data_IF_856325749359
#
_entry.id   IF_856325749359
#
_cell.length_a   1.000
_cell.length_b   1.000
_cell.length_c   1.000
_cell.angle_alpha   90.00
_cell.angle_beta   90.00
_cell.angle_gamma   90.00
#
_symmetry.space_group_name_H-M   'P 1'
#
loop_
_entity.id
_entity.type
_entity.pdbx_description
1 polymer ?
#
# COMPACT_ATOMS: atom_id res chain seq x y z
N UNK A 1 20.34 -5.60 0.56
CA UNK A 1 19.27 -6.56 0.12
C UNK A 1 18.06 -5.51 0.02
N UNK A 2 16.91 -5.59 -0.55
CA UNK A 2 15.86 -5.35 -0.85
C UNK A 2 14.60 -5.19 0.00
N UNK A 3 13.74 -3.82 0.47
CA UNK A 3 12.22 -4.00 1.08
C UNK A 3 11.55 -4.54 -0.35
N UNK A 4 10.56 -4.97 0.39
CA UNK A 4 9.04 -5.20 -1.14
C UNK A 4 8.14 -4.31 0.12
N UNK A 5 8.03 -3.69 -1.24
CA UNK A 5 6.77 -2.64 -0.56
C UNK A 5 5.12 -3.27 -1.40
N UNK A 6 4.29 -3.67 -0.13
CA UNK A 6 3.22 -4.49 -0.85
C UNK A 6 2.27 -3.20 -1.86
N UNK A 7 1.18 -3.54 -2.63
CA UNK A 7 0.15 -2.25 -2.88
C UNK A 7 -0.68 -1.44 -1.75
N UNK A 8 -0.62 -0.58 -2.10
CA UNK A 8 -1.62 0.82 -1.26
C UNK A 8 -0.33 1.08 0.33
N UNK A 9 1.10 0.16 0.37
CA UNK A 9 2.02 0.85 0.88
C UNK A 9 2.98 1.69 0.93
N UNK A 10 3.83 1.95 1.75
CA UNK A 10 5.20 2.84 1.49
C UNK A 10 6.63 2.16 2.33
N UNK A 11 7.64 2.74 1.39
CA UNK A 11 8.94 2.92 2.37
C UNK A 11 9.78 3.82 2.33
N UNK A 12 10.41 4.10 3.73
CA UNK A 12 10.83 5.57 3.86
C UNK A 12 12.39 4.91 3.82
N UNK A 13 13.32 5.80 2.65
CA UNK A 13 14.66 5.62 2.74
C UNK A 13 15.26 7.00 3.53
N UNK A 14 15.87 7.08 4.84
CA UNK A 14 16.58 8.61 5.16
C UNK A 14 17.20 8.84 4.77
N UNK A 15 18.20 10.35 4.23
CA UNK A 15 18.98 10.54 3.31
C UNK A 15 20.43 10.25 4.53
N UNK A 16 20.02 10.88 5.51
CA UNK A 16 21.32 10.52 6.66
C UNK A 16 21.26 8.92 7.01
N UNK A 17 22.40 7.81 6.62
CA UNK A 17 22.54 6.33 6.44
C UNK A 17 22.44 5.82 8.19
N UNK A 18 20.98 5.61 7.81
CA UNK A 18 20.36 4.62 9.19
C UNK A 18 21.02 3.16 8.35
N UNK A 19 22.16 2.33 9.26
CA UNK A 19 22.52 1.17 8.95
C UNK A 19 21.89 0.28 7.55
N UNK A 20 22.91 1.20 6.28
CA UNK A 20 22.35 0.18 5.30
C UNK A 20 22.91 -1.01 5.17
N UNK A 21 22.06 -2.15 5.89
CA UNK A 21 21.95 -3.41 5.02
C UNK A 21 21.11 -3.72 3.79
N UNK A 22 20.36 -2.68 3.83
CA UNK A 22 19.48 -2.26 2.90
C UNK A 22 20.11 -1.35 1.73
N UNK A 23 19.51 -2.27 0.46
CA UNK A 23 20.36 -1.35 -0.95
C UNK A 23 19.54 -0.66 -1.27
N UNK A 24 17.65 -0.84 -1.43
CA UNK A 24 16.82 0.02 -1.73
C UNK A 24 15.23 -0.92 -1.36
N UNK A 25 14.36 0.17 -2.05
CA UNK A 25 12.80 -0.54 -1.83
C UNK A 25 12.54 -1.28 -3.20
N UNK A 26 11.71 -2.58 -3.03
CA UNK A 26 11.05 -3.00 -4.24
C UNK A 26 9.49 -3.16 -4.83
N UNK A 27 8.73 -2.50 -5.49
CA UNK A 27 7.28 -2.54 -6.01
C UNK A 27 7.38 -4.21 -7.10
N UNK A 28 6.95 -4.95 -6.38
CA UNK A 28 6.65 -6.71 -7.34
C UNK A 28 5.56 -5.81 -8.18
N UNK A 29 4.69 -5.28 -8.12
CA UNK A 29 3.55 -5.48 -9.13
C UNK A 29 3.04 -3.80 -9.11
N UNK A 30 3.70 -3.59 -10.28
CA UNK A 30 3.46 -1.63 -10.04
C UNK A 30 1.89 -1.55 -10.85
N UNK A 31 1.56 -0.57 -10.40
CA UNK A 31 0.41 0.08 -11.21
C UNK A 31 0.53 1.16 -11.31
N UNK A 32 0.17 2.11 -10.21
CA UNK A 32 1.26 3.18 -10.06
C UNK A 32 2.55 3.79 -8.99
N UNK A 33 3.18 4.35 -9.15
CA UNK A 33 4.34 4.93 -7.37
C UNK A 33 4.11 5.91 -7.83
N UNK A 34 4.68 6.52 -6.66
CA UNK A 34 4.82 8.31 -6.13
C UNK A 34 6.21 7.76 -5.00
N UNK A 35 7.25 8.24 -6.18
CA UNK A 35 8.61 8.24 -5.80
C UNK A 35 8.76 9.85 -5.09
N UNK A 36 8.59 10.02 -3.78
CA UNK A 36 9.05 11.53 -3.41
C UNK A 36 10.28 11.57 -2.65
N UNK A 37 10.53 12.64 -3.02
CA UNK A 37 12.48 13.60 -2.42
C UNK A 37 12.04 14.20 -1.27
N UNK A 38 13.28 14.22 -0.59
CA UNK A 38 12.73 15.79 0.65
C UNK A 38 14.51 15.91 1.14
N UNK A 39 14.87 16.92 1.57
CA UNK A 39 15.79 17.20 2.69
C UNK A 39 16.17 15.73 3.58
N UNK A 40 14.59 15.11 3.89
CA UNK A 40 15.38 13.90 4.95
C UNK A 40 15.65 12.60 4.19
N UNK A 41 15.03 12.25 3.09
CA UNK A 41 15.45 11.29 2.28
C UNK A 41 14.25 10.83 0.79
N UNK A 42 14.25 9.86 0.89
CA UNK A 42 13.27 9.01 -0.72
C UNK A 42 12.21 8.22 0.25
N UNK A 43 10.84 8.74 0.30
CA UNK A 43 9.94 7.67 -0.17
C UNK A 43 9.15 7.03 -1.68
N UNK A 44 8.89 6.20 -1.43
CA UNK A 44 8.08 4.95 -2.02
C UNK A 44 7.30 4.29 -1.68
N UNK A 45 5.42 5.08 -2.77
CA UNK A 45 4.58 4.68 -2.40
C UNK A 45 4.04 3.84 -3.72
N UNK A 46 3.82 2.81 -3.23
CA UNK A 46 3.06 1.92 -4.35
C UNK A 46 1.33 1.83 -4.27
N UNK A 47 1.05 2.34 -5.24
CA UNK A 47 -0.12 2.64 -5.17
C UNK A 47 -1.33 2.24 -6.28
N UNK A 48 -2.59 1.87 -5.51
CA UNK A 48 -3.60 1.63 -6.19
C UNK A 48 -4.59 2.64 -6.97
N UNK A 49 -5.15 2.00 -7.72
CA UNK A 49 -6.25 3.05 -8.38
C UNK A 49 -7.55 4.02 -7.22
N UNK A 50 -7.03 2.99 -5.65
CA UNK A 50 -8.50 2.74 -4.57
C UNK A 50 -7.30 4.14 -3.46
N UNK A 51 -5.92 4.35 -3.70
CA UNK A 51 -5.20 5.12 -2.35
C UNK A 51 -5.63 6.25 -2.96
N UNK A 52 -5.79 6.92 -1.84
CA UNK A 52 -6.24 8.37 -1.78
C UNK A 52 -5.00 9.04 -2.25
N UNK A 53 -5.27 10.61 -2.89
CA UNK A 53 -4.42 11.39 -3.28
C UNK A 53 -4.34 12.29 -2.00
N UNK A 54 -4.73 12.22 -1.08
CA UNK A 54 -5.25 13.15 0.11
C UNK A 54 -3.54 12.28 1.34
N UNK A 55 -3.80 11.26 1.10
CA UNK A 55 -3.07 10.24 2.18
C UNK A 55 -1.62 9.88 1.61
N UNK A 56 -1.50 10.28 -0.08
CA UNK A 56 -0.12 10.74 -0.17
C UNK A 56 0.60 11.83 0.31
N UNK A 57 -0.08 12.88 0.04
CA UNK A 57 0.20 14.46 0.23
C UNK A 57 0.09 14.38 2.11
N UNK A 58 -0.42 13.56 2.87
CA UNK A 58 0.38 13.57 4.12
C UNK A 58 1.30 13.03 4.22
N UNK A 59 1.79 12.07 3.52
CA UNK A 59 3.19 11.79 3.80
C UNK A 59 4.22 12.90 3.89
N UNK A 60 4.21 14.11 2.72
CA UNK A 60 5.24 15.11 2.01
C UNK A 60 5.69 15.34 3.96
N UNK A 61 5.37 15.02 5.04
CA UNK A 61 5.92 16.33 6.08
C UNK A 61 7.34 14.74 6.61
N UNK A 62 7.35 13.67 6.08
CA UNK A 62 7.98 12.83 6.16
C UNK A 62 9.53 13.29 5.85
N UNK A 63 9.78 14.04 4.86
CA UNK A 63 10.29 14.73 3.59
C UNK A 63 11.05 15.64 4.13
N UNK A 64 11.09 16.29 5.34
CA UNK A 64 11.76 17.44 5.64
C UNK A 64 10.61 18.37 4.69
N UNK A 65 11.66 18.66 3.72
CA UNK A 65 11.13 19.98 2.61
C UNK A 65 11.10 19.04 1.41
N UNK A 66 9.75 18.68 1.06
CA UNK A 66 9.46 18.11 -0.12
C UNK A 66 10.33 18.55 -1.40
N UNK A 67 10.88 18.21 -2.46
CA UNK A 67 11.94 18.77 -3.29
C UNK A 67 10.97 18.02 -4.84
N UNK A 68 10.95 16.95 -5.18
CA UNK A 68 10.51 16.52 -6.09
C UNK A 68 9.77 15.18 -5.91
N UNK A 69 8.35 15.21 -7.11
CA UNK A 69 7.37 14.25 -6.93
C UNK A 69 8.19 13.64 -8.19
N UNK A 70 7.77 12.04 -8.59
CA UNK A 70 8.22 11.40 -9.72
C UNK A 70 7.11 10.34 -9.63
N UNK A 71 5.78 10.84 -10.47
CA UNK A 71 4.86 9.81 -10.97
C UNK A 71 5.02 8.77 -12.01
N UNK A 72 5.21 7.59 -11.65
CA UNK A 72 5.54 6.43 -12.23
C UNK A 72 4.27 5.63 -12.51
N UNK A 73 3.87 5.13 -13.75
CA UNK A 73 2.37 4.66 -14.26
C UNK A 73 2.69 3.66 -15.04
N UNK A 74 2.05 2.29 -15.15
CA UNK A 74 2.10 1.12 -15.84
C UNK A 74 0.78 1.45 -17.13
N UNK A 75 1.16 1.75 -18.43
CA UNK A 75 0.78 2.11 -19.57
C UNK A 75 -0.83 1.52 -19.71
N UNK A 76 -0.63 0.16 -18.95
CA UNK A 76 -2.36 -0.21 -19.18
C UNK A 76 -3.17 0.36 -17.97
N UNK A 77 -2.65 1.20 -17.18
CA UNK A 77 -3.96 2.01 -15.97
C UNK A 77 -3.87 2.89 -16.74
N UNK A 78 -5.65 3.28 -17.56
CA UNK A 78 -5.88 4.45 -17.30
C UNK A 78 -6.85 5.20 -15.89
N UNK A 79 -5.63 6.05 -15.37
CA UNK A 79 -5.85 5.97 -14.17
C UNK A 79 -5.53 7.79 -14.29
N UNK A 80 -6.83 8.69 -13.58
CA UNK A 80 -6.88 9.81 -12.64
C UNK A 80 -6.24 10.24 -11.58
N UNK A 81 -5.72 9.30 -11.06
CA UNK A 81 -5.04 8.78 -9.58
C UNK A 81 -3.83 10.07 -9.32
N UNK A 82 -2.98 10.07 -10.39
CA UNK A 82 -1.73 10.67 -10.94
C UNK A 82 -1.96 12.55 -11.06
N UNK A 83 -2.68 12.48 -11.78
CA UNK A 83 -3.09 13.95 -12.07
C UNK A 83 -3.51 14.46 -10.79
N UNK A 84 -4.91 13.93 -9.99
CA UNK A 84 -5.20 14.11 -8.89
C UNK A 84 -4.06 14.93 -7.69
N UNK A 85 -3.22 13.93 -7.59
CA UNK A 85 -1.69 13.81 -6.67
C UNK A 85 -1.63 14.83 -7.24
N UNK A 86 -1.14 15.00 -7.90
CA UNK A 86 -0.65 16.23 -9.26
C UNK A 86 -0.64 17.37 -8.73
N UNK A 87 -2.15 17.60 -8.91
CA UNK A 87 -3.24 18.93 -8.70
C UNK A 87 -2.84 19.19 -6.99
N UNK A 88 -3.09 18.41 -5.84
CA UNK A 88 -2.88 18.36 -4.69
C UNK A 88 -1.46 19.12 -4.39
N UNK A 89 -0.52 18.38 -4.85
CA UNK A 89 1.50 18.80 -4.51
C UNK A 89 1.36 20.16 -5.47
N UNK A 90 1.24 20.37 -5.97
CA UNK A 90 1.13 21.64 -6.97
C UNK A 90 0.63 22.84 -5.88
N UNK A 91 -0.39 22.45 -5.28
CA UNK A 91 -1.32 23.25 -4.79
C UNK A 91 -0.55 23.38 -3.37
N UNK A 92 0.05 22.62 -2.70
CA UNK A 92 0.40 22.81 -1.26
C UNK A 92 2.19 23.03 -1.37
N UNK A 93 2.97 22.35 -2.49
CA UNK A 93 4.51 22.72 -2.45
C UNK A 93 4.54 23.54 -4.12
N UNK A 94 4.28 24.20 -4.12
CA UNK A 94 4.31 25.30 -5.01
C UNK A 94 6.05 25.28 -6.23
N UNK A 95 7.10 25.06 -5.19
CA UNK A 95 8.13 24.91 -5.65
C UNK A 95 8.57 23.05 -6.11
N UNK A 96 7.81 22.69 -5.62
CA UNK A 96 8.10 21.27 -6.21
C UNK A 96 8.24 20.73 -7.43
N UNK A 97 9.30 19.71 -7.75
CA UNK A 97 9.00 19.39 -9.55
C UNK A 97 8.62 18.06 -9.40
N UNK A 98 8.03 18.18 -10.35
CA UNK A 98 6.78 16.67 -10.94
C UNK A 98 6.90 16.47 -11.85
N UNK A 99 7.67 15.07 -12.58
CA UNK A 99 7.49 14.42 -13.42
C UNK A 99 6.59 13.27 -13.52
N UNK A 100 6.19 13.05 -14.66
CA UNK A 100 5.37 12.16 -15.09
C UNK A 100 6.57 10.87 -16.27
N UNK A 101 6.16 9.96 -16.07
CA UNK A 101 6.49 8.25 -16.64
C UNK A 101 5.36 7.61 -16.71
N UNK A 102 5.42 6.56 -18.22
CA UNK A 102 4.59 5.82 -18.35
C UNK A 102 5.40 4.99 -18.49
N UNK A 103 4.82 3.52 -18.14
CA UNK A 103 6.03 2.67 -18.27
C UNK A 103 5.16 1.60 -18.20
N UNK A 104 5.84 0.32 -19.50
CA UNK A 104 5.32 -1.16 -19.16
C UNK A 104 5.66 -1.76 -18.87
N UNK A 105 6.44 -1.44 -17.43
CA UNK A 105 7.25 -2.46 -16.39
C UNK A 105 6.17 -2.73 -15.46
N UNK A 106 6.19 -4.45 -15.01
CA UNK A 106 5.16 -4.82 -13.81
C UNK A 106 5.94 -4.81 -12.44
N UNK A 107 7.46 -4.19 -12.44
CA UNK A 107 8.16 -3.95 -11.12
C UNK A 107 8.76 -2.84 -11.40
N UNK A 108 9.01 -1.66 -10.06
CA UNK A 108 9.85 -0.67 -10.00
C UNK A 108 11.30 -0.85 -8.76
N UNK A 109 12.41 -0.82 -9.08
CA UNK A 109 13.26 -0.43 -7.96
C UNK A 109 13.66 0.87 -7.26
N UNK A 110 13.15 1.09 -6.16
CA UNK A 110 13.98 2.43 -5.86
C UNK A 110 15.92 2.14 -5.39
N UNK A 111 16.96 2.41 -5.31
CA UNK A 111 18.13 2.27 -4.89
C UNK A 111 18.13 3.48 -3.73
N UNK A 112 19.57 2.67 -3.13
CA UNK A 112 19.83 3.65 -2.11
C UNK A 112 20.20 5.05 -2.51
N UNK A 113 20.47 5.18 -3.78
CA UNK A 113 20.94 6.76 -3.70
C UNK A 113 20.10 7.29 -4.70
N UNK A 114 18.64 6.76 -4.30
CA UNK A 114 17.52 7.49 -4.95
C UNK A 114 17.25 7.22 -6.12
N UNK A 115 17.84 6.87 -7.15
CA UNK A 115 17.63 6.14 -8.06
C UNK A 115 16.03 5.26 -8.28
N UNK A 116 15.56 5.26 -9.41
CA UNK A 116 14.62 4.71 -9.94
C UNK A 116 15.09 3.78 -10.88
N UNK A 117 14.65 2.21 -11.43
CA UNK A 117 14.50 1.65 -12.58
C UNK A 117 13.65 0.60 -12.66
N UNK A 118 13.36 0.59 -13.68
CA UNK A 118 12.48 -0.49 -14.04
C UNK A 118 12.93 -1.90 -15.43
N UNK A 119 14.49 -1.73 -15.15
CA UNK A 119 15.25 -2.36 -16.10
C UNK A 119 15.07 -4.16 -15.45
N UNK A 120 15.06 -5.00 -16.39
CA UNK A 120 14.05 -6.18 -15.92
C UNK A 120 16.03 -7.08 -15.74
N UNK A 121 16.85 -6.70 -16.18
CA UNK A 121 17.85 -7.73 -15.63
C UNK A 121 18.31 -7.14 -14.05
N UNK A 122 18.34 -5.69 -13.45
CA UNK A 122 18.50 -5.31 -12.58
C UNK A 122 17.88 -5.99 -11.31
N UNK A 123 16.36 -6.11 -11.93
CA UNK A 123 15.13 -6.56 -11.29
C UNK A 123 15.59 -8.11 -10.69
N UNK A 124 15.47 -8.58 -11.63
CA UNK A 124 15.81 -10.16 -11.55
C UNK A 124 16.78 -10.14 -10.62
N UNK A 125 18.37 -9.78 -10.51
CA UNK A 125 19.19 -9.51 -9.73
C UNK A 125 19.08 -9.39 -8.21
N UNK A 126 18.05 -8.28 -8.15
CA UNK A 126 17.72 -7.65 -7.15
C UNK A 126 16.51 -8.52 -6.49
N UNK A 127 15.79 -9.52 -6.63
CA UNK A 127 14.80 -10.70 -6.52
C UNK A 127 15.29 -11.40 -5.43
N UNK A 128 16.42 -12.01 -5.85
CA UNK A 128 17.34 -12.86 -4.89
C UNK A 128 17.43 -12.33 -3.16
N UNK A 129 17.44 -10.93 -3.33
CA UNK A 129 17.77 -10.32 -1.86
C UNK A 129 16.40 -9.67 -1.38
N UNK A 130 15.43 -9.58 -1.71
CA UNK A 130 14.21 -9.28 -1.56
C UNK A 130 14.09 -9.64 -0.42
N UNK A 131 14.08 -9.07 1.00
CA UNK A 131 12.86 -9.44 2.26
C UNK A 131 11.90 -8.73 2.23
N UNK A 132 11.10 -9.35 2.75
CA UNK A 132 9.06 -9.33 2.26
C UNK A 132 9.19 -8.94 3.95
N UNK A 133 7.83 -8.43 3.93
CA UNK A 133 7.10 -7.86 5.70
C UNK A 133 6.47 -9.05 5.68
N UNK A 134 7.20 -9.39 7.39
CA UNK A 134 6.56 -10.51 7.81
C UNK A 134 4.95 -11.42 7.62
N UNK A 135 4.46 -10.15 7.57
CA UNK A 135 2.75 -10.47 7.07
C UNK A 135 2.11 -9.67 6.10
N UNK A 136 3.17 -10.27 5.18
CA UNK A 136 2.74 -9.52 3.48
C UNK A 136 1.14 -9.82 2.92
N UNK A 137 0.64 -10.80 3.27
CA UNK A 137 -0.72 -11.56 2.88
C UNK A 137 -1.54 -11.01 3.38
N UNK A 138 -1.02 -10.60 4.97
CA UNK A 138 -2.44 -9.88 5.96
C UNK A 138 -2.30 -8.51 5.30
N UNK A 139 -1.32 -7.39 5.35
CA UNK A 139 -1.54 -6.48 4.97
C UNK A 139 -2.13 -6.52 3.74
N UNK A 140 -1.87 -7.07 2.66
CA UNK A 140 -2.58 -6.77 1.09
C UNK A 140 -4.13 -7.65 1.54
N UNK A 141 -4.63 -8.20 2.18
CA UNK A 141 -5.87 -8.67 2.50
C UNK A 141 -6.38 -7.41 3.19
N UNK A 142 -6.14 -6.54 4.21
CA UNK A 142 -6.42 -5.17 4.65
C UNK A 142 -6.42 -4.43 3.92
N UNK A 143 -5.60 -3.82 3.02
CA UNK A 143 -5.56 -3.19 2.43
C UNK A 143 -6.75 -3.16 0.69
N UNK A 144 -6.88 -4.65 0.48
CA UNK A 144 -7.94 -5.04 -0.20
C UNK A 144 -9.22 -4.81 0.58
N UNK A 145 -9.44 -5.31 1.63
CA UNK A 145 -10.60 -5.17 2.42
C UNK A 145 -11.10 -3.32 2.66
N UNK A 146 -10.08 -2.60 3.05
CA UNK A 146 -10.41 -1.30 2.96
C UNK A 146 -11.02 -0.80 1.47
N UNK A 147 -10.46 -1.61 0.37
CA UNK A 147 -10.82 -1.38 -0.52
C UNK A 147 -12.48 -2.20 -1.28
N UNK A 148 -12.94 -3.19 -0.69
CA UNK A 148 -14.37 -3.91 -0.92
C UNK A 148 -15.65 -2.98 -0.86
N UNK A 149 -16.10 -2.21 -0.07
CA UNK A 149 -17.00 -1.69 0.42
C UNK A 149 -17.25 -0.45 0.55
N UNK A 150 -17.83 -0.13 -0.92
CA UNK A 150 -18.94 1.28 -1.39
C UNK A 150 -20.06 1.12 -0.37
N UNK A 151 -20.99 2.16 -0.29
CA UNK A 151 -20.98 3.42 -0.85
C UNK A 151 -20.91 4.67 0.42
N UNK A 152 -20.38 4.60 1.10
CA UNK A 152 -19.58 5.50 2.26
C UNK A 152 -17.93 5.15 1.22
N UNK A 153 -17.89 6.59 0.58
CA UNK A 153 -16.57 7.50 0.05
C UNK A 153 -16.12 7.47 1.78
N UNK A 154 -15.60 5.80 2.41
CA UNK A 154 -14.53 6.18 2.85
C UNK A 154 -13.39 6.99 1.98
N UNK A 155 -13.36 8.06 2.08
CA UNK A 155 -12.88 9.16 0.73
C UNK A 155 -11.64 8.22 0.26
N UNK A 156 -10.66 7.31 1.11
CA UNK A 156 -9.26 7.51 1.45
C UNK A 156 -8.65 6.35 1.78
N UNK A 157 -8.31 5.62 0.82
CA UNK A 157 -7.60 4.27 1.53
C UNK A 157 -6.38 5.28 1.91
N UNK A 158 -5.56 4.63 3.49
CA UNK A 158 -4.77 5.76 3.31
C UNK A 158 -3.41 4.91 3.08
N UNK A 159 -2.31 5.17 2.84
CA UNK A 159 -0.29 4.55 2.75
C UNK A 159 -0.71 3.84 3.98
N UNK A 160 -0.42 2.87 3.72
CA UNK A 160 0.43 2.07 4.80
C UNK A 160 2.15 2.22 4.95
N UNK A 161 2.59 3.05 5.94
CA UNK A 161 4.21 2.88 5.83
C UNK A 161 4.34 1.50 6.76
N UNK A 162 5.05 1.10 5.41
CA UNK A 162 5.73 -0.61 5.83
C UNK A 162 6.79 -0.51 6.63
N UNK A 163 7.85 0.54 6.09
CA UNK A 163 9.47 0.58 6.83
C UNK A 163 9.49 1.73 6.96
N UNK A 164 10.17 2.98 7.70
CA UNK A 164 10.82 3.08 8.25
C UNK A 164 12.00 4.17 7.77
N UNK A 165 12.79 3.15 6.91
CA UNK A 165 14.70 3.41 7.44
C UNK A 165 15.67 2.24 8.01
N UNK A 166 14.25 2.09 9.12
CA UNK A 166 15.11 0.94 10.04
C UNK A 166 14.38 -0.26 10.08
N UNK A 167 12.98 -0.16 10.38
CA UNK A 167 12.30 -1.89 10.52
C UNK A 167 11.37 -1.59 9.95
N UNK A 168 10.74 -2.66 10.15
CA UNK A 168 9.42 -2.65 9.37
C UNK A 168 8.19 -2.40 10.63
N UNK A 169 7.20 -1.59 10.15
CA UNK A 169 6.10 -0.86 10.96
C UNK A 169 5.11 -1.86 11.35
N UNK A 170 4.10 -2.14 12.25
CA UNK A 170 3.27 -2.74 12.79
C UNK A 170 2.25 -2.92 11.49
N UNK A 171 1.18 -3.80 11.52
CA UNK A 171 0.19 -3.86 10.76
C UNK A 171 -0.69 -3.28 10.68
N UNK A 172 -1.38 -2.61 9.41
CA UNK A 172 -2.37 -1.27 9.82
C UNK A 172 -3.54 -1.79 10.29
N UNK A 173 -4.52 -1.38 10.89
CA UNK A 173 -6.13 -1.70 11.14
C UNK A 173 -6.61 -1.64 10.13
N UNK A 174 -7.72 -2.33 10.16
CA UNK A 174 -9.30 -2.01 9.21
C UNK A 174 -9.54 -0.23 9.63
N UNK A 175 -10.07 0.16 8.35
CA UNK A 175 -10.79 1.06 8.52
C UNK A 175 -12.17 0.95 9.03
N UNK A 176 -12.85 0.29 8.90
CA UNK A 176 -14.11 0.01 9.54
C UNK A 176 -13.76 -1.42 10.17
N UNK A 177 -14.59 -1.79 11.37
CA UNK A 177 -14.81 -2.46 12.39
C UNK A 177 -15.45 -3.43 11.12
N UNK A 178 -15.71 -5.01 11.99
CA UNK A 178 -16.27 -5.80 11.28
C UNK A 178 -17.93 -5.77 10.90
N UNK A 179 -18.49 -5.32 11.92
CA UNK A 179 -19.98 -4.83 12.18
C UNK A 179 -20.05 -3.83 11.30
N UNK A 180 -19.42 -2.86 10.89
CA UNK A 180 -19.53 -1.46 9.85
C UNK A 180 -19.52 -2.27 9.04
N UNK A 181 -18.38 -3.02 8.34
CA UNK A 181 -19.14 -3.54 6.97
C UNK A 181 -19.57 -4.94 6.55
N UNK A 182 -20.28 -5.65 7.79
CA UNK A 182 -21.46 -6.53 7.39
C UNK A 182 -22.83 -5.38 7.51
N UNK A 183 -22.94 -4.18 7.66
CA UNK A 183 -23.94 -3.17 7.64
C UNK A 183 -24.06 -2.97 6.58
N UNK A 184 -22.81 -2.26 5.89
CA UNK A 184 -22.66 -1.88 4.96
C UNK A 184 -23.11 -2.89 3.54
N UNK A 185 -22.51 -4.20 3.69
CA UNK A 185 -22.56 -5.27 2.40
C UNK A 185 -24.43 -5.66 2.83
N UNK A 186 -25.09 -5.18 3.94
CA UNK A 186 -26.35 -5.61 3.98
C UNK A 186 -26.78 -4.69 3.26
N UNK A 187 -26.32 -3.42 3.75
CA UNK A 187 -27.42 -2.06 2.67
C UNK A 187 -27.07 -1.73 1.35
N UNK A 188 -26.42 -2.22 0.61
CA UNK A 188 -25.85 -2.69 -0.44
C UNK A 188 -25.94 -3.99 -1.38
N UNK A 189 -26.64 -4.11 -1.97
CA UNK A 189 -26.49 -5.49 -3.05
C UNK A 189 -25.62 -5.33 -4.15
N UNK A 190 -24.27 -5.92 -3.81
CA UNK A 190 -23.38 -5.80 -4.89
C UNK A 190 -22.86 -6.41 -5.93
N UNK A 191 -22.81 -6.49 -7.08
CA UNK A 191 -22.72 -6.96 -8.28
C UNK A 191 -21.59 -8.84 -8.35
N UNK A 192 -21.89 -9.69 -9.22
CA UNK A 192 -21.31 -11.16 -9.29
C UNK A 192 -19.74 -10.64 -8.70
N UNK A 193 -18.95 -9.89 -8.93
CA UNK A 193 -17.87 -10.25 -8.54
C UNK A 193 -17.23 -10.69 -6.73
N UNK A 194 -18.44 -10.01 -6.01
CA UNK A 194 -18.68 -10.52 -4.33
C UNK A 194 -19.11 -12.04 -4.73
N UNK A 195 -19.64 -12.62 -5.38
CA UNK A 195 -19.79 -13.98 -5.41
C UNK A 195 -18.71 -14.97 -5.64
N UNK A 196 -17.66 -14.32 -6.78
CA UNK A 196 -16.66 -15.04 -7.07
C UNK A 196 -15.59 -15.04 -5.95
N UNK A 197 -15.40 -14.22 -5.13
CA UNK A 197 -14.24 -13.81 -4.29
C UNK A 197 -14.98 -14.86 -2.99
N UNK A 198 -16.42 -15.11 -3.36
CA UNK A 198 -16.73 -16.17 -1.82
C UNK A 198 -16.79 -17.59 -2.39
N UNK A 199 -16.81 -17.98 -3.68
CA UNK A 199 -16.50 -19.01 -4.18
C UNK A 199 -15.32 -19.62 -4.31
N UNK A 200 -14.33 -18.65 -4.35
CA UNK A 200 -13.07 -19.02 -4.03
C UNK A 200 -12.34 -18.79 -2.97
N UNK A 201 -13.45 -18.53 -1.41
CA UNK A 201 -12.96 -18.86 -0.58
C UNK A 201 -12.06 -18.11 0.51
N UNK A 202 -12.03 -16.18 -0.77
CA UNK A 202 -10.60 -15.42 -0.08
C UNK A 202 -11.53 -14.72 1.02
N UNK A 203 -13.12 -14.91 1.06
CA UNK A 203 -14.05 -14.24 2.28
C UNK A 203 -14.19 -14.97 3.17
N UNK A 204 -14.38 -16.25 3.38
CA UNK A 204 -14.76 -17.81 3.80
C UNK A 204 -13.98 -17.86 5.44
N UNK A 205 -12.55 -17.26 5.53
CA UNK A 205 -11.82 -17.20 6.76
C UNK A 205 -12.48 -16.10 7.73
N UNK A 206 -13.03 -15.22 7.09
CA UNK A 206 -12.49 -13.56 8.16
C UNK A 206 -13.74 -13.40 8.90
N UNK A 207 -14.61 -14.20 8.82
CA UNK A 207 -16.13 -13.71 9.35
C UNK A 207 -16.94 -15.46 9.78
N UNK A 208 -16.44 -16.25 9.48
CA UNK A 208 -16.47 -17.14 9.98
C UNK A 208 -15.68 -18.31 11.19
N UNK A 209 -15.28 -17.50 11.91
CA UNK A 209 -14.18 -18.07 13.43
C UNK A 209 -15.17 -17.88 14.44
N UNK A 210 -16.59 -18.69 14.52
CA UNK A 210 -16.82 -18.84 15.98
C UNK A 210 -15.61 -19.30 16.80
N UNK A 211 -15.39 -18.53 17.65
CA UNK A 211 -14.82 -19.22 19.36
C UNK A 211 -15.65 -19.97 19.52
N UNK A 212 -15.05 -21.59 19.45
CA UNK A 212 -15.42 -22.33 20.14
C UNK A 212 -14.81 -22.28 21.33
N UNK A 213 -16.08 -21.94 22.56
CA UNK A 213 -16.12 -21.74 23.84
C UNK A 213 -16.28 -23.00 24.26
N UNK A 214 -15.49 -23.95 24.04
CA UNK A 214 -15.37 -25.03 25.15
C UNK A 214 -15.63 -23.99 27.18
N UNK A 215 -16.48 -24.80 27.68
CA UNK A 215 -16.06 -24.74 28.97
C UNK A 215 -17.96 -25.58 29.54
N UNK A 216 -17.70 -26.89 29.85
CA UNK A 216 -17.33 -27.09 30.94
C UNK A 216 -18.74 -26.16 32.31
N UNK A 217 -19.43 -26.48 32.41
CA UNK A 217 -19.66 -26.18 34.23
C UNK A 217 -21.40 -27.35 33.97
N UNK A 218 -21.35 -28.31 34.72
CA UNK A 218 -22.56 -28.72 35.22
C UNK A 218 -23.54 -29.22 34.41
N UNK A 219 -23.82 -30.59 34.87
CA UNK A 219 -24.99 -31.28 35.26
C UNK A 219 -25.78 -30.82 36.61
N UNK A 220 -26.98 -30.94 36.26
CA UNK A 220 -27.71 -31.95 37.17
C UNK A 220 -28.72 -33.03 36.67
N UNK A 221 -28.19 -33.78 36.66
CA UNK A 221 -29.17 -35.12 36.34
C UNK A 221 -30.88 -35.36 37.14
N UNK A 222 -31.98 -35.07 36.54
CA UNK A 222 -32.98 -36.54 36.83
C UNK A 222 -33.72 -36.75 35.93
#
# INVERSE_FOLDING_TARGET
>A
MYYEITPDGAGFLPAETARMDVDGLYIRTLAIAYHLTGSAGHLLINGTAALSPLSILKQAPLLGTPQTLHIIQRHEEETIAGETVKALFERDFPSIKITYESSAADALLLLANGTTTTDPNQIVQAEFSIITPPNREKRIAINCLNNLFLPLKLYDVHVDLQFNGEIYLGIPALQLSQEEMKALAKAQPRPEPYKTALDLGLCVGLFDIAPRFSNLTSEPAK
#
